data_IF_578049478645
#
_entry.id   IF_578049478645
#
_cell.length_a   1.000
_cell.length_b   1.000
_cell.length_c   1.000
_cell.angle_alpha   90.00
_cell.angle_beta   90.00
_cell.angle_gamma   90.00
#
_symmetry.space_group_name_H-M   'P 1'
#
loop_
_entity.id
_entity.type
_entity.pdbx_description
1 polymer ?
#
# COMPACT_ATOMS: atom_id res chain seq x y z
N UNK A 1 9.57 -14.30 -3.53
CA UNK A 1 8.70 -14.47 -4.17
C UNK A 1 9.24 -15.24 -5.38
N UNK A 2 8.72 -16.70 -5.15
CA UNK A 2 9.15 -17.79 -5.86
C UNK A 2 8.80 -17.41 -7.25
N UNK A 3 9.19 -18.21 -8.66
CA UNK A 3 8.93 -17.59 -10.12
C UNK A 3 7.34 -18.19 -10.43
N UNK A 4 6.54 -19.22 -9.69
CA UNK A 4 5.38 -19.75 -9.95
C UNK A 4 4.56 -19.05 -9.18
N UNK A 5 4.57 -17.83 -8.27
CA UNK A 5 4.06 -17.22 -7.77
C UNK A 5 3.59 -15.65 -8.36
N UNK A 6 4.80 -15.25 -9.10
CA UNK A 6 4.72 -14.24 -10.02
C UNK A 6 3.43 -14.59 -11.06
N UNK A 7 3.64 -16.38 -11.67
CA UNK A 7 2.88 -16.48 -13.04
C UNK A 7 1.51 -16.53 -12.68
N UNK A 8 1.45 -17.07 -11.26
CA UNK A 8 0.02 -17.39 -10.78
C UNK A 8 -0.90 -15.66 -10.62
N UNK A 9 -0.13 -14.90 -10.21
CA UNK A 9 -0.71 -13.43 -10.07
C UNK A 9 -0.81 -13.32 -11.78
N UNK A 10 0.13 -13.29 -12.60
CA UNK A 10 -0.11 -12.98 -14.00
C UNK A 10 -1.38 -13.58 -14.35
N UNK A 11 -1.78 -14.52 -14.12
CA UNK A 11 -3.01 -15.28 -14.53
C UNK A 11 -4.23 -14.99 -14.03
N UNK A 12 -4.28 -14.14 -12.22
CA UNK A 12 -5.13 -14.30 -11.97
C UNK A 12 -5.92 -12.20 -12.73
N UNK A 13 -4.89 -11.96 -13.21
CA UNK A 13 -4.85 -10.47 -13.47
C UNK A 13 -5.73 -10.77 -15.45
N UNK A 14 -4.83 -11.45 -15.72
CA UNK A 14 -5.42 -12.20 -17.38
C UNK A 14 -6.67 -12.09 -17.31
N UNK A 15 -7.04 -13.41 -16.39
CA UNK A 15 -8.36 -13.66 -16.10
C UNK A 15 -9.56 -12.84 -15.66
N UNK A 16 -9.11 -11.64 -14.13
CA UNK A 16 -9.75 -10.64 -14.00
C UNK A 16 -9.98 -9.61 -15.22
N UNK A 17 -9.06 -9.42 -16.55
CA UNK A 17 -9.25 -9.20 -17.56
C UNK A 17 -10.06 -9.24 -18.38
N UNK A 18 -10.13 -10.68 -18.82
CA UNK A 18 -11.14 -11.33 -19.69
C UNK A 18 -12.65 -11.44 -19.16
N UNK A 19 -12.54 -11.55 -17.90
CA UNK A 19 -13.85 -12.41 -17.34
C UNK A 19 -14.43 -10.98 -16.40
N UNK A 20 -15.54 -11.47 -15.79
CA UNK A 20 -16.79 -10.54 -14.80
C UNK A 20 -16.86 -10.65 -13.76
N UNK A 21 -17.06 -10.46 -13.03
CA UNK A 21 -17.25 -10.03 -11.42
C UNK A 21 -16.75 -11.41 -10.70
N UNK A 22 -16.72 -12.76 -10.83
CA UNK A 22 -16.26 -13.59 -10.16
C UNK A 22 -14.96 -13.70 -10.59
N UNK A 23 -14.28 -13.57 -11.92
CA UNK A 23 -12.74 -13.40 -12.31
C UNK A 23 -11.67 -12.53 -11.63
N UNK A 24 -13.24 -10.89 -11.27
CA UNK A 24 -12.36 -10.07 -10.18
C UNK A 24 -12.21 -10.07 -8.78
N UNK A 25 -12.88 -10.96 -8.41
CA UNK A 25 -13.31 -10.95 -7.03
C UNK A 25 -12.04 -12.42 -6.70
N UNK A 26 -11.80 -13.29 -7.39
CA UNK A 26 -10.36 -14.22 -7.44
C UNK A 26 -9.10 -13.20 -7.25
N UNK A 27 -9.21 -12.06 -8.03
CA UNK A 27 -7.90 -10.64 -8.50
C UNK A 27 -7.66 -10.63 -6.88
N UNK A 28 -8.90 -10.10 -6.27
CA UNK A 28 -9.18 -9.45 -4.89
C UNK A 28 -9.11 -10.39 -3.73
N UNK A 29 -9.64 -11.33 -3.74
CA UNK A 29 -9.19 -12.79 -2.77
C UNK A 29 -7.62 -12.99 -2.87
N UNK A 30 -6.75 -13.36 -4.26
CA UNK A 30 -5.21 -13.11 -4.30
C UNK A 30 -4.40 -12.12 -4.03
N UNK A 31 -4.98 -10.69 -3.49
CA UNK A 31 -4.10 -9.38 -3.79
C UNK A 31 -4.43 -8.29 -2.40
N UNK A 32 -5.58 -8.88 -1.87
CA UNK A 32 -6.34 -7.87 -0.79
C UNK A 32 -5.61 -8.11 0.23
N UNK A 33 -5.17 -9.32 0.67
CA UNK A 33 -4.27 -9.24 1.96
C UNK A 33 -2.76 -8.55 1.74
N UNK A 34 -2.27 -8.81 0.88
CA UNK A 34 -0.66 -7.86 0.54
C UNK A 34 -1.30 -6.95 0.16
N UNK A 35 -2.11 -6.39 -0.01
CA UNK A 35 -2.35 -4.85 -0.10
C UNK A 35 -2.43 -3.52 0.92
N UNK A 36 -3.16 -4.78 1.62
CA UNK A 36 -3.51 -4.21 2.97
C UNK A 36 -2.38 -4.20 4.33
N UNK A 37 -1.75 -5.15 3.70
CA UNK A 37 0.05 -5.12 4.45
C UNK A 37 0.68 -4.16 4.18
N UNK A 38 0.61 -3.75 3.23
CA UNK A 38 1.28 -2.47 2.29
C UNK A 38 1.25 -1.33 3.06
N UNK A 39 -0.26 -0.92 2.98
CA UNK A 39 -1.37 -0.13 3.31
C UNK A 39 -1.26 0.31 5.15
N UNK A 40 -0.96 -0.90 5.63
CA UNK A 40 -0.49 -0.84 7.24
C UNK A 40 0.92 -0.27 7.39
N UNK A 41 2.19 -0.89 6.47
CA UNK A 41 3.39 -0.46 6.19
C UNK A 41 3.41 1.19 6.83
N UNK A 42 2.60 1.48 5.92
CA UNK A 42 2.34 3.23 5.37
C UNK A 42 2.09 3.93 6.83
N UNK A 43 0.24 3.20 7.06
CA UNK A 43 -0.40 4.17 8.04
C UNK A 43 -0.46 3.78 9.53
N UNK A 44 0.10 2.36 9.94
CA UNK A 44 0.28 1.73 10.77
C UNK A 44 -1.21 2.04 11.91
N UNK A 45 -1.79 2.25 10.93
CA UNK A 45 -3.74 2.28 11.09
C UNK A 45 -4.26 0.74 10.46
N UNK A 46 -4.91 -0.30 10.93
CA UNK A 46 -5.80 -1.13 10.18
C UNK A 46 -6.87 -0.39 9.13
N UNK A 47 -7.69 0.04 9.85
CA UNK A 47 -9.13 0.81 9.68
C UNK A 47 -8.33 1.90 8.47
N UNK A 48 -7.74 2.43 8.59
CA UNK A 48 -7.39 3.10 7.53
C UNK A 48 -6.52 2.77 6.51
N UNK A 49 -5.80 1.61 6.82
CA UNK A 49 -4.76 0.79 5.44
C UNK A 49 -6.46 -0.22 4.85
N UNK A 50 -7.03 -0.75 5.36
CA UNK A 50 -8.53 -0.98 4.77
C UNK A 50 -9.41 -0.33 3.81
N UNK A 51 -9.48 0.67 4.48
CA UNK A 51 -10.46 2.05 3.67
C UNK A 51 -9.64 2.28 3.02
N UNK A 52 -8.29 2.76 2.70
CA UNK A 52 -6.91 2.75 1.45
C UNK A 52 -7.28 1.38 0.46
N UNK A 53 -7.42 0.54 0.98
CA UNK A 53 -7.14 -0.45 0.02
C UNK A 53 -8.56 -0.92 -0.33
N UNK A 54 -9.80 0.02 -0.09
CA UNK A 54 -11.06 -0.43 -0.50
C UNK A 54 -11.19 0.27 -1.55
N UNK A 55 -10.72 1.89 -1.06
CA UNK A 55 -10.70 2.53 -2.32
C UNK A 55 -9.56 2.65 -3.55
N UNK A 56 -8.39 1.94 -3.24
CA UNK A 56 -7.33 1.36 -4.58
C UNK A 56 -8.31 0.31 -5.42
N UNK A 57 -9.26 -0.23 -4.75
CA UNK A 57 -9.67 -1.66 -5.31
C UNK A 57 -10.58 -0.83 -6.62
N UNK A 58 -11.52 0.45 -6.11
CA UNK A 58 -12.27 0.91 -7.10
C UNK A 58 -11.55 1.30 -8.23
N UNK A 59 -10.11 2.03 -7.79
CA UNK A 59 -9.69 2.40 -9.12
C UNK A 59 -9.32 1.26 -10.06
N UNK A 60 -8.65 0.59 -9.39
CA UNK A 60 -8.54 -0.97 -9.92
C UNK A 60 -8.86 -1.51 -10.91
N UNK A 61 -10.71 -2.27 -10.14
CA UNK A 61 -11.82 -2.18 -11.24
C UNK A 61 -12.09 -1.41 -12.64
N UNK A 62 -11.41 -0.20 -12.59
CA UNK A 62 -11.62 1.30 -13.43
C UNK A 62 -10.59 0.98 -14.63
N UNK A 63 -9.19 1.00 -13.96
CA UNK A 63 -8.29 1.03 -14.72
C UNK A 63 -7.86 -0.80 -15.32
N UNK A 64 -8.21 -1.31 -14.54
CA UNK A 64 -7.43 -2.91 -14.86
C UNK A 64 -7.78 -3.18 -16.57
N UNK A 65 -8.79 -3.01 -17.10
CA UNK A 65 -9.15 -3.11 -18.70
C UNK A 65 -8.25 -2.51 -19.69
N UNK A 66 -7.86 -1.53 -18.91
CA UNK A 66 -6.62 -0.79 -19.76
C UNK A 66 -5.03 -1.23 -19.56
N UNK A 67 -5.04 -2.01 -18.57
CA UNK A 67 -3.71 -2.63 -17.77
C UNK A 67 -3.22 -3.09 -19.15
N UNK A 68 -1.95 -2.99 -19.94
CA UNK A 68 -1.62 -3.61 -21.56
C UNK A 68 -0.56 -4.65 -21.07
N UNK A 69 -0.01 -4.79 -19.71
CA UNK A 69 0.83 -5.93 -19.25
C UNK A 69 -0.11 -6.58 -17.84
N UNK A 70 -0.09 -7.90 -17.88
CA UNK A 70 -0.58 -8.33 -16.47
C UNK A 70 0.35 -8.65 -15.99
N UNK A 71 1.84 -8.68 -16.00
CA UNK A 71 3.27 -8.27 -14.80
C UNK A 71 3.01 -7.10 -14.83
N UNK A 72 2.56 -5.77 -14.97
CA UNK A 72 2.95 -4.68 -14.24
C UNK A 72 2.03 -4.48 -13.36
N UNK A 73 0.83 -5.37 -12.65
CA UNK A 73 -0.51 -5.09 -12.04
C UNK A 73 0.13 -5.04 -10.36
N UNK A 74 1.41 -6.15 -9.97
CA UNK A 74 1.70 -5.78 -8.55
C UNK A 74 2.30 -4.38 -8.74
N UNK A 75 3.12 -3.56 -9.47
CA UNK A 75 3.70 -2.14 -9.06
C UNK A 75 2.58 -1.40 -9.64
N UNK A 76 1.92 -1.69 -10.04
CA UNK A 76 0.44 -0.57 -10.46
C UNK A 76 -0.26 -0.73 -9.36
N UNK A 77 -0.63 -1.48 -8.83
CA UNK A 77 -1.70 -1.74 -7.10
C UNK A 77 -0.58 -0.84 -6.37
N UNK A 78 0.31 -1.43 -6.13
CA UNK A 78 0.77 -1.06 -4.73
C UNK A 78 1.30 0.40 -4.98
N UNK A 79 1.61 1.35 -5.93
CA UNK A 79 1.36 2.67 -6.43
C UNK A 79 0.03 3.74 -6.26
N UNK A 80 -1.22 2.91 -6.52
CA UNK A 80 -2.55 3.06 -6.27
C UNK A 80 -2.66 3.24 -4.65
N UNK A 81 -2.56 2.02 -4.07
CA UNK A 81 -2.18 2.14 -2.37
C UNK A 81 -1.64 3.56 -1.80
N UNK A 82 -0.42 3.06 -2.34
CA UNK A 82 0.91 3.83 -1.60
C UNK A 82 0.05 5.42 -1.80
N UNK A 83 -0.78 6.08 -3.05
CA UNK A 83 -1.21 7.15 -3.25
C UNK A 83 -2.66 7.57 -2.78
N UNK A 84 -3.25 6.41 -2.33
CA UNK A 84 -3.93 6.36 -1.34
C UNK A 84 -3.51 6.86 0.01
N UNK A 85 -2.28 6.18 0.65
CA UNK A 85 -2.10 6.33 1.87
C UNK A 85 -1.23 7.53 1.83
N UNK A 86 -0.65 8.71 1.29
CA UNK A 86 -0.24 9.96 1.28
C UNK A 86 -1.68 10.86 1.51
N UNK A 87 -2.73 10.67 0.50
CA UNK A 87 -3.43 11.42 0.95
C UNK A 87 -4.18 11.52 1.93
N UNK A 88 -4.45 10.13 2.68
CA UNK A 88 -4.74 9.84 3.88
C UNK A 88 -3.67 10.63 4.64
N UNK A 89 -2.67 10.60 4.68
CA UNK A 89 -2.12 11.53 6.07
C UNK A 89 -1.64 12.71 5.51
N UNK A 90 -1.61 13.15 4.12
CA UNK A 90 -2.27 14.62 4.35
C UNK A 90 -3.58 15.22 4.59
N UNK A 91 -4.33 14.57 4.21
CA UNK A 91 -5.70 14.57 5.29
C UNK A 91 -5.43 15.14 6.88
N UNK A 92 -4.82 14.15 7.20
CA UNK A 92 -4.57 14.24 8.63
C UNK A 92 -3.39 15.84 8.81
N UNK A 93 -3.19 16.34 8.31
CA UNK A 93 -1.54 17.06 8.69
C UNK A 93 -2.77 18.21 8.50
N UNK A 94 -3.08 18.03 7.22
CA UNK A 94 -4.47 19.59 7.70
C UNK A 94 -5.48 19.47 8.43
N UNK A 95 -6.16 18.64 8.88
CA UNK A 95 -7.24 18.62 9.67
C UNK A 95 -6.57 18.95 11.45
N UNK A 96 -5.42 18.32 11.86
CA UNK A 96 -4.40 18.72 12.70
C UNK A 96 -4.05 20.06 12.70
N UNK A 97 -3.74 20.81 11.64
CA UNK A 97 -3.30 22.36 11.36
C UNK A 97 -4.87 22.90 11.66
N UNK A 98 -5.68 22.67 11.23
CA UNK A 98 -6.88 23.47 11.58
C UNK A 98 -7.08 22.92 12.77
N UNK A 99 -7.35 21.87 13.93
CA UNK A 99 -7.69 21.71 15.00
C UNK A 99 -6.75 22.47 15.87
N UNK A 100 -5.50 22.66 15.59
CA UNK A 100 -4.34 23.33 16.32
C UNK A 100 -4.29 24.92 16.69
N UNK A 101 -5.16 25.26 16.05
CA UNK A 101 -5.80 27.01 16.44
C UNK A 101 -7.03 26.54 17.36
N UNK A 102 -7.15 25.97 18.01
CA UNK A 102 -7.98 25.27 19.04
C UNK A 102 -7.57 24.67 20.78
N UNK A 103 -5.63 24.76 20.29
CA UNK A 103 -5.46 24.24 22.02
C UNK A 103 -4.63 23.10 20.89
N UNK A 104 -3.21 22.95 21.73
CA UNK A 104 -2.60 21.70 21.19
C UNK A 104 -2.63 20.35 22.62
N UNK A 105 -3.34 19.72 21.96
CA UNK A 105 -3.05 17.77 22.59
C UNK A 105 -1.76 17.31 21.88
N UNK A 106 -1.23 16.95 22.49
CA UNK A 106 -0.34 16.10 21.59
C UNK A 106 -0.36 14.68 21.82
N UNK A 107 -1.23 14.68 20.73
CA UNK A 107 -1.37 12.77 20.50
C UNK A 107 -0.54 11.72 20.04
N UNK A 108 0.36 11.11 21.05
CA UNK A 108 1.21 10.24 20.77
C UNK A 108 0.83 9.05 21.11
N UNK A 109 0.82 8.54 19.94
CA UNK A 109 0.80 6.80 19.98
C UNK A 109 1.28 6.02 20.67
N UNK A 110 1.24 4.94 21.22
CA UNK A 110 1.58 4.67 22.11
C UNK A 110 2.76 3.76 21.25
N UNK A 111 4.23 4.27 21.47
CA UNK A 111 5.37 2.85 21.23
C UNK A 111 5.31 2.21 21.96
N UNK A 112 4.69 0.67 22.30
CA UNK A 112 4.96 -0.16 22.90
C UNK A 112 7.02 -0.68 22.64
N UNK A 113 7.36 0.24 23.43
CA UNK A 113 9.42 0.07 23.24
C UNK A 113 9.65 -1.46 23.55
N UNK A 114 9.16 -2.15 22.36
CA UNK A 114 10.16 -3.43 22.43
C UNK A 114 11.34 -3.18 22.26
N UNK A 115 12.26 -4.09 23.12
CA UNK A 115 13.90 -3.17 23.17
C UNK A 115 14.64 -4.18 21.52
N UNK A 116 14.45 -4.41 20.70
CA UNK A 116 14.59 -5.09 19.85
C UNK A 116 15.31 -4.21 18.86
N UNK A 117 16.16 -5.04 17.99
CA UNK A 117 17.04 -3.92 17.17
C UNK A 117 16.25 -3.91 15.65
N UNK A 118 15.17 -4.69 15.69
CA UNK A 118 13.47 -4.39 14.35
C UNK A 118 12.99 -3.16 15.07
N UNK A 119 13.39 -3.39 16.46
CA UNK A 119 12.21 -2.16 16.80
C UNK A 119 12.77 -0.55 16.39
N UNK A 120 13.99 -0.53 16.71
CA UNK A 120 14.56 0.45 16.28
C UNK A 120 14.81 1.09 15.03
N UNK A 121 15.15 -0.28 13.89
CA UNK A 121 14.82 -0.39 11.88
C UNK A 121 13.97 0.18 12.08
N UNK A 122 12.59 0.03 12.90
CA UNK A 122 11.12 0.21 12.83
C UNK A 122 10.93 1.69 12.87
N UNK A 123 11.54 2.16 13.64
CA UNK A 123 11.87 3.73 13.84
C UNK A 123 12.83 4.54 13.29
N UNK A 124 13.80 4.38 12.62
CA UNK A 124 14.37 4.76 11.83
C UNK A 124 13.29 4.84 10.39
N UNK A 125 13.17 3.47 9.75
CA UNK A 125 12.21 3.95 8.60
C UNK A 125 10.33 4.98 8.79
N UNK A 126 10.49 4.95 10.07
CA UNK A 126 9.19 5.67 10.06
C UNK A 126 10.12 7.23 10.40
N UNK A 127 11.10 7.55 11.01
CA UNK A 127 11.61 9.19 10.61
C UNK A 127 11.43 9.64 9.19
N UNK A 128 11.56 8.97 8.19
CA UNK A 128 11.72 8.94 6.49
C UNK A 128 10.05 9.78 6.36
N UNK A 129 10.61 10.65 5.42
CA UNK A 129 9.68 11.20 3.93
C UNK A 129 8.64 10.08 3.87
N UNK A 130 7.46 10.36 3.65
CA UNK A 130 6.19 8.94 3.31
C UNK A 130 7.28 8.11 1.58
N UNK A 131 7.22 8.96 0.74
CA UNK A 131 8.52 9.02 -0.21
C UNK A 131 9.39 8.13 -0.46
N UNK A 132 10.30 8.00 0.49
CA UNK A 132 11.48 7.43 0.82
C UNK A 132 10.79 5.83 1.55
N UNK A 133 10.12 6.09 2.50
CA UNK A 133 9.10 4.71 3.11
C UNK A 133 8.80 4.25 2.63
N UNK A 134 7.98 4.76 1.31
CA UNK A 134 7.06 3.88 -0.16
C UNK A 134 8.14 3.42 -0.94
N UNK A 135 9.34 4.01 -0.81
CA UNK A 135 10.20 3.11 -1.59
C UNK A 135 11.33 1.92 -0.89
N UNK A 136 11.48 2.09 0.25
CA UNK A 136 11.88 1.06 1.36
C UNK A 136 10.49 -0.63 1.63
N UNK A 137 9.74 0.15 1.74
CA UNK A 137 8.33 -1.22 1.57
C UNK A 137 8.47 -1.67 0.16
N UNK A 138 8.02 -0.98 -0.82
CA UNK A 138 8.48 -1.32 -1.93
C UNK A 138 9.84 -2.57 -2.57
N UNK A 139 10.96 -2.01 -2.00
CA UNK A 139 12.22 -2.64 -2.75
C UNK A 139 11.91 -4.24 -1.53
N UNK A 140 11.77 -4.24 -0.56
CA UNK A 140 12.90 -5.16 1.19
C UNK A 140 11.12 -6.02 0.90
N UNK A 141 9.91 -5.27 1.03
CA UNK A 141 9.09 -6.22 1.35
C UNK A 141 7.99 -6.91 0.05
N UNK A 142 8.04 -5.73 -0.54
CA UNK A 142 7.13 -6.49 -1.93
C UNK A 142 8.35 -6.77 -3.18
N UNK A 143 9.31 -7.16 -2.70
CA UNK A 143 10.67 -7.34 -3.60
C UNK A 143 10.55 -6.85 -5.00
N UNK A 144 10.38 -5.73 -5.47
CA UNK A 144 9.97 -4.90 -6.34
C UNK A 144 11.80 -4.65 -6.73
N UNK A 145 12.10 -4.63 -7.71
CA UNK A 145 13.77 -4.09 -8.61
C UNK A 145 13.62 -2.57 -8.02
N UNK A 146 14.63 -2.00 -8.06
CA UNK A 146 15.19 -0.86 -8.23
C UNK A 146 14.62 0.10 -9.52
N UNK A 147 14.29 -0.81 -10.57
CA UNK A 147 13.42 -0.20 -11.78
C UNK A 147 11.99 -0.19 -11.66
N UNK A 148 11.69 -1.44 -10.79
CA UNK A 148 9.84 -1.20 -10.32
C UNK A 148 9.65 -0.12 -9.63
N UNK A 149 10.52 0.12 -8.47
CA UNK A 149 10.28 1.24 -7.27
C UNK A 149 10.71 2.43 -8.11
N UNK A 150 11.15 2.70 -9.04
CA UNK A 150 11.04 3.77 -9.54
C UNK A 150 10.39 4.37 -10.64
N UNK A 151 9.41 3.53 -11.18
CA UNK A 151 8.11 3.76 -11.88
C UNK A 151 6.72 3.61 -10.76
N UNK A 152 6.65 2.54 -9.52
CA UNK A 152 5.71 3.04 -8.59
C UNK A 152 5.27 4.15 -8.47
#
# INVERSE_FOLDING_TARGET
>A
MSRTDKSLDAWHVADARAGGDAAFARLVRAWHRRLVAHGWRLLRDRDRAEEAVQQAWMEIARGLPRLRDDRAFPVWAYRIVTRRCARIVAGQVRDRHLTATLEPEPGQRDAVEDRSDAARLRQAVRALPPDQRAAIALFYFEELSVAEVAVA
#
